data_IF_454092238204
#
_entry.id   IF_454092238204
#
_cell.length_a   1.000
_cell.length_b   1.000
_cell.length_c   1.000
_cell.angle_alpha   90.00
_cell.angle_beta   90.00
_cell.angle_gamma   90.00
#
_symmetry.space_group_name_H-M   'P 1'
#
loop_
_entity.id
_entity.type
_entity.pdbx_description
1 polymer ?
#
# COMPACT_ATOMS: atom_id res chain seq x y z
N UNK A 1 38.38 -9.38 -13.62
CA UNK A 1 38.37 -8.00 -11.90
C UNK A 1 36.52 -8.39 -12.18
N UNK A 2 35.97 -9.31 -10.76
CA UNK A 2 34.59 -9.20 -11.05
C UNK A 2 34.26 -8.12 -10.01
N UNK A 3 33.55 -6.95 -10.67
CA UNK A 3 32.88 -6.00 -10.05
C UNK A 3 31.77 -6.58 -9.27
N UNK A 4 31.92 -6.54 -8.14
CA UNK A 4 30.70 -7.05 -7.11
C UNK A 4 29.76 -5.66 -7.06
N UNK A 5 28.72 -5.90 -7.51
CA UNK A 5 27.70 -5.36 -7.59
C UNK A 5 26.78 -5.33 -6.32
N UNK A 6 27.16 -3.76 -6.21
CA UNK A 6 26.27 -3.39 -4.66
C UNK A 6 25.12 -2.34 -4.98
N UNK A 7 23.78 -3.11 -4.69
CA UNK A 7 22.46 -1.90 -4.75
C UNK A 7 22.75 -1.17 -4.23
N UNK A 8 23.32 -1.32 -2.92
CA UNK A 8 23.09 0.23 -2.32
C UNK A 8 23.57 1.06 -2.78
N UNK A 9 24.67 1.18 -3.96
CA UNK A 9 25.43 2.21 -4.59
C UNK A 9 24.48 2.92 -5.62
N UNK A 10 23.27 1.94 -5.87
CA UNK A 10 22.18 2.30 -6.93
C UNK A 10 21.11 2.41 -6.58
N UNK A 11 20.84 3.77 -5.70
CA UNK A 11 19.34 4.19 -5.19
C UNK A 11 18.19 3.89 -6.16
N UNK A 12 18.35 4.39 -7.50
CA UNK A 12 17.04 4.56 -7.89
C UNK A 12 16.78 2.87 -8.56
N UNK A 13 17.69 1.86 -8.52
CA UNK A 13 17.39 0.90 -8.72
C UNK A 13 16.81 0.28 -7.32
N UNK A 14 17.27 0.34 -6.22
CA UNK A 14 16.16 0.11 -4.78
C UNK A 14 15.55 0.54 -4.62
N UNK A 15 14.84 2.20 -5.23
CA UNK A 15 13.47 2.37 -5.43
C UNK A 15 12.57 1.60 -5.83
N UNK A 16 12.96 1.16 -7.30
CA UNK A 16 11.86 0.77 -7.80
C UNK A 16 11.89 -1.00 -7.57
N UNK A 17 12.50 -1.26 -6.40
CA UNK A 17 12.42 -3.11 -6.02
C UNK A 17 11.51 -2.60 -5.11
N UNK A 18 11.86 -1.43 -4.19
CA UNK A 18 10.86 -1.12 -2.99
C UNK A 18 9.46 -0.23 -3.40
N UNK A 19 9.32 -0.02 -4.56
CA UNK A 19 7.90 -0.06 -4.89
C UNK A 19 6.95 -0.93 -5.15
N UNK A 20 7.68 -1.73 -5.47
CA UNK A 20 7.09 -3.36 -5.90
C UNK A 20 6.34 -4.21 -4.68
N UNK A 21 7.20 -3.74 -3.41
CA UNK A 21 6.21 -4.41 -2.18
C UNK A 21 5.46 -4.02 -1.71
N UNK A 22 4.65 -5.17 -0.91
CA UNK A 22 3.06 -4.63 -0.44
C UNK A 22 3.81 -3.61 1.09
N UNK A 23 2.90 -2.88 1.52
CA UNK A 23 3.15 -2.23 2.88
C UNK A 23 3.99 -2.71 3.73
N UNK A 24 3.47 -4.21 3.99
CA UNK A 24 4.56 -5.38 5.56
C UNK A 24 5.59 -5.06 4.99
N UNK A 25 5.76 -5.41 3.88
CA UNK A 25 7.34 -6.00 3.36
C UNK A 25 8.00 -4.51 3.00
N UNK A 26 7.95 -3.73 3.13
CA UNK A 26 8.39 -2.31 2.98
C UNK A 26 8.79 -2.08 4.26
N UNK A 27 7.95 -2.35 5.44
CA UNK A 27 8.06 -1.93 6.87
C UNK A 27 9.37 -2.81 7.03
N UNK A 28 9.51 -4.53 6.76
CA UNK A 28 10.77 -4.99 7.29
C UNK A 28 12.02 -4.95 6.37
N UNK A 29 11.53 -4.39 5.41
CA UNK A 29 12.74 -3.77 4.01
C UNK A 29 13.32 -2.23 4.89
N UNK A 30 12.23 -1.29 5.69
CA UNK A 30 13.25 -0.50 6.48
C UNK A 30 14.01 -0.66 7.96
N UNK A 31 13.84 -1.87 7.99
CA UNK A 31 15.01 -2.44 8.94
C UNK A 31 16.35 -2.82 8.32
N UNK A 32 16.35 -3.25 7.48
CA UNK A 32 17.66 -3.49 6.93
C UNK A 32 18.96 -2.67 7.21
N UNK A 33 18.77 -1.08 6.79
CA UNK A 33 20.10 -0.81 7.32
C UNK A 33 19.65 1.07 6.75
N UNK A 34 20.34 2.02 7.25
CA UNK A 34 19.52 3.76 7.13
C UNK A 34 19.23 3.61 5.43
N UNK A 35 19.90 3.61 4.73
CA UNK A 35 19.79 4.11 3.47
C UNK A 35 18.14 2.95 3.40
N UNK A 36 17.82 1.93 3.32
CA UNK A 36 16.33 1.80 3.04
C UNK A 36 15.33 1.93 3.94
N UNK A 37 15.82 2.73 5.42
CA UNK A 37 14.83 3.14 6.61
C UNK A 37 14.45 4.49 5.62
N UNK A 38 15.48 5.12 4.71
CA UNK A 38 15.41 6.56 4.75
C UNK A 38 14.44 6.77 3.84
N UNK A 39 14.84 5.72 2.40
CA UNK A 39 14.07 5.42 1.21
C UNK A 39 12.48 4.91 1.36
N UNK A 40 12.54 3.83 2.39
CA UNK A 40 11.28 3.10 2.73
C UNK A 40 10.31 4.09 3.38
N UNK A 41 10.68 5.48 4.22
CA UNK A 41 9.97 6.89 4.74
C UNK A 41 9.78 7.51 3.81
N UNK A 42 10.38 7.57 2.72
CA UNK A 42 9.69 8.78 1.49
C UNK A 42 8.36 8.28 1.35
N UNK A 43 7.30 9.79 1.67
CA UNK A 43 5.95 9.44 1.15
C UNK A 43 5.70 9.29 -0.48
N UNK A 44 6.17 9.57 -1.15
CA UNK A 44 6.15 8.90 -2.55
C UNK A 44 6.42 7.50 -2.82
N UNK A 45 6.96 7.18 -2.13
CA UNK A 45 7.02 5.20 -2.17
C UNK A 45 5.27 4.93 -1.81
N UNK A 46 4.62 5.41 -0.52
CA UNK A 46 3.24 5.27 0.05
C UNK A 46 2.52 5.91 -1.18
N UNK A 47 2.57 7.17 -1.59
CA UNK A 47 1.70 7.42 -2.73
C UNK A 47 1.50 6.43 -4.00
N UNK A 48 2.68 6.02 -4.63
CA UNK A 48 2.70 4.76 -5.46
C UNK A 48 2.01 3.95 -4.64
N UNK A 49 2.15 3.32 -3.60
CA UNK A 49 1.55 1.93 -3.08
C UNK A 49 0.22 2.67 -2.86
N UNK A 50 -0.66 3.76 -2.73
CA UNK A 50 -2.19 3.93 -2.36
C UNK A 50 -2.56 4.06 -3.68
N UNK A 51 -1.81 4.52 -4.74
CA UNK A 51 -2.97 4.27 -6.12
C UNK A 51 -2.10 3.51 -7.16
N UNK A 52 -1.19 2.77 -6.68
CA UNK A 52 -1.01 1.36 -7.81
C UNK A 52 -2.12 0.79 -8.19
N UNK A 53 -3.23 0.62 -7.74
CA UNK A 53 -4.48 -0.11 -8.62
C UNK A 53 -5.32 0.43 -8.41
N UNK A 54 -5.75 1.95 -8.37
CA UNK A 54 -6.71 2.62 -8.47
C UNK A 54 -6.40 3.64 -9.85
N UNK A 55 -7.23 4.47 -10.01
CA UNK A 55 -6.77 5.64 -10.89
C UNK A 55 -6.54 6.44 -10.06
N UNK A 56 -5.48 7.75 -11.06
CA UNK A 56 -4.82 8.73 -10.44
C UNK A 56 -5.58 9.68 -9.33
N UNK A 57 -5.09 9.88 -8.62
CA UNK A 57 -5.39 10.61 -7.37
C UNK A 57 -6.59 12.09 -8.38
N UNK A 58 -7.21 12.28 -7.71
CA UNK A 58 -8.27 13.75 -7.95
C UNK A 58 -7.68 14.95 -7.69
N UNK A 59 -7.85 15.92 -8.38
CA UNK A 59 -7.07 17.25 -8.08
C UNK A 59 -7.53 17.19 -6.42
N UNK A 60 -6.42 18.03 -5.91
CA UNK A 60 -7.51 17.97 -3.94
C UNK A 60 -6.78 16.89 -2.91
N UNK A 61 -6.80 16.06 -3.81
CA UNK A 61 -6.18 14.83 -2.65
C UNK A 61 -4.92 14.88 -1.85
N UNK A 62 -4.27 15.74 -2.60
CA UNK A 62 -2.53 16.10 -1.64
C UNK A 62 -2.97 16.75 -0.84
N UNK A 63 -3.84 17.41 -1.26
CA UNK A 63 -3.93 18.77 0.04
C UNK A 63 -4.41 17.78 1.39
N UNK A 64 -6.00 17.27 1.66
CA UNK A 64 -6.30 16.19 2.52
C UNK A 64 -5.46 15.02 3.01
N UNK A 65 -4.32 14.70 2.22
CA UNK A 65 -3.37 13.61 2.34
C UNK A 65 -2.25 14.40 3.36
N UNK A 66 -1.87 15.47 3.19
CA UNK A 66 -0.82 16.06 3.95
C UNK A 66 -1.73 16.56 4.79
N UNK A 67 -3.22 16.78 5.20
CA UNK A 67 -3.86 17.17 6.27
C UNK A 67 -3.99 15.89 7.46
N UNK A 68 -3.76 15.12 6.75
CA UNK A 68 -3.69 13.64 7.85
C UNK A 68 -2.51 13.19 8.20
N UNK A 69 -1.48 13.72 7.01
CA UNK A 69 -0.35 13.32 7.67
C UNK A 69 0.54 12.68 6.88
N UNK A 70 0.74 12.73 5.97
CA UNK A 70 1.29 12.10 4.86
C UNK A 70 0.11 10.48 4.19
N UNK A 71 1.08 10.41 2.97
CA UNK A 71 0.55 9.15 1.91
C UNK A 71 0.70 7.71 3.32
N UNK A 72 1.49 7.67 4.25
CA UNK A 72 2.31 6.60 4.52
C UNK A 72 1.05 6.42 5.92
N UNK A 73 0.55 7.50 6.67
CA UNK A 73 -0.71 7.65 7.13
C UNK A 73 -1.58 7.33 6.86
N UNK A 74 -2.35 7.95 5.84
CA UNK A 74 -3.09 7.54 4.58
C UNK A 74 -3.29 5.81 4.89
N UNK A 75 -1.95 4.78 4.20
CA UNK A 75 -2.23 3.88 4.09
C UNK A 75 -2.55 3.14 5.39
N UNK A 76 -1.93 3.16 6.54
CA UNK A 76 -1.96 2.99 7.53
C UNK A 76 -3.52 2.29 7.85
N UNK A 77 -4.42 3.97 7.94
CA UNK A 77 -5.39 4.39 8.59
C UNK A 77 -6.57 3.70 7.07
N UNK A 78 -6.72 3.67 6.29
CA UNK A 78 -7.35 3.73 5.01
C UNK A 78 -7.22 2.54 4.44
N UNK A 79 -6.18 2.53 3.63
CA UNK A 79 -6.53 1.32 2.53
C UNK A 79 -5.69 0.59 2.90
N UNK A 80 -5.04 0.27 4.15
CA UNK A 80 -4.55 -0.93 4.78
C UNK A 80 -5.58 -2.38 5.15
N UNK A 81 -6.94 -1.34 6.06
CA UNK A 81 -7.63 -1.90 6.46
C UNK A 81 -8.53 -2.53 5.30
N UNK A 82 -9.05 -1.85 4.27
CA UNK A 82 -9.64 -2.16 3.37
C UNK A 82 -9.22 -2.76 2.07
N UNK A 83 -8.17 -3.08 2.54
CA UNK A 83 -7.29 -4.64 1.80
C UNK A 83 -6.89 -5.57 2.47
N UNK A 84 -7.09 -5.71 3.87
CA UNK A 84 -7.45 -6.66 4.83
C UNK A 84 -8.76 -7.22 4.61
N UNK A 85 -9.85 -6.40 4.64
CA UNK A 85 -11.06 -6.52 4.51
C UNK A 85 -11.20 -7.78 3.21
N UNK A 86 -10.48 -7.04 2.32
CA UNK A 86 -10.70 -7.29 0.71
C UNK A 86 -10.25 -8.80 0.62
N UNK A 87 -8.69 -9.28 1.29
CA UNK A 87 -7.95 -10.15 1.47
C UNK A 87 -8.53 -11.60 2.33
N UNK A 88 -9.46 -10.81 3.19
CA UNK A 88 -10.45 -12.17 4.25
C UNK A 88 -11.26 -12.70 3.18
N UNK A 89 -11.90 -11.79 2.09
CA UNK A 89 -13.16 -12.31 1.40
C UNK A 89 -12.76 -12.97 0.64
N UNK A 90 -11.73 -13.63 0.40
CA UNK A 90 -10.98 -14.69 -0.64
C UNK A 90 -12.01 -15.94 -0.48
N UNK A 91 -12.56 -16.64 -0.85
CA UNK A 91 -13.34 -18.53 -0.63
C UNK A 91 -11.97 -19.13 -0.27
N UNK A 92 -11.91 -19.59 1.08
CA UNK A 92 -11.32 -20.71 0.93
C UNK A 92 -11.21 -22.01 0.16
N UNK A 93 -10.05 -22.07 -0.58
CA UNK A 93 -10.53 -23.26 -1.67
C UNK A 93 -10.54 -23.38 -3.36
N UNK A 94 -9.93 -22.09 -3.82
CA UNK A 94 -9.28 -22.29 -5.14
C UNK A 94 -7.88 -22.08 -4.80
N UNK A 95 -6.91 -23.20 -5.01
CA UNK A 95 -6.00 -23.00 -5.36
C UNK A 95 -5.83 -23.35 -7.21
N UNK A 96 -5.80 -22.71 -7.71
CA UNK A 96 -5.50 -23.03 -9.03
C UNK A 96 -4.76 -21.61 -9.54
N UNK A 97 -3.46 -21.71 -10.19
CA UNK A 97 -2.41 -21.04 -11.12
C UNK A 97 -2.80 -20.02 -11.36
N UNK A 98 -4.42 -19.22 -11.57
CA UNK A 98 -5.00 -18.25 -11.91
C UNK A 98 -4.35 -17.00 -10.74
N UNK A 99 -3.52 -17.50 -9.75
CA UNK A 99 -3.15 -16.29 -8.44
C UNK A 99 -2.72 -15.60 -8.83
N UNK A 100 -2.00 -15.04 -10.11
CA UNK A 100 -0.98 -13.82 -10.24
C UNK A 100 -1.82 -12.83 -11.00
N UNK A 101 -2.97 -13.74 -12.06
CA UNK A 101 -4.62 -12.31 -12.48
C UNK A 101 -5.33 -12.08 -11.52
N UNK A 102 -5.74 -13.19 -10.77
CA UNK A 102 -6.86 -12.67 -9.44
C UNK A 102 -6.07 -11.50 -8.91
N UNK A 103 -5.00 -11.45 -8.57
CA UNK A 103 -4.44 -10.34 -7.44
C UNK A 103 -4.29 -9.16 -8.22
N UNK A 104 -4.59 -9.04 -9.38
CA UNK A 104 -4.54 -7.91 -9.85
C UNK A 104 -6.25 -7.41 -10.28
N UNK A 105 -7.48 -7.90 -10.29
CA UNK A 105 -8.29 -6.97 -10.60
C UNK A 105 -9.52 -7.29 -9.32
N UNK A 106 -9.66 -6.27 -8.27
CA UNK A 106 -10.62 -6.45 -7.09
C UNK A 106 -12.28 -6.44 -8.11
N UNK A 107 -13.07 -6.99 -7.71
CA UNK A 107 -14.30 -6.29 -8.61
C UNK A 107 -15.04 -5.51 -8.25
N UNK A 108 -16.03 -4.56 -8.70
CA UNK A 108 -16.15 -2.86 -8.26
C UNK A 108 -16.48 -2.89 -7.14
N UNK A 109 -18.01 -3.75 -7.03
CA UNK A 109 -18.76 -4.30 -5.51
C UNK A 109 -18.05 -4.95 -4.59
N UNK A 110 -16.44 -5.45 -4.84
CA UNK A 110 -16.19 -5.84 -3.71
C UNK A 110 -15.58 -4.61 -2.78
N UNK A 111 -15.09 -4.01 -3.82
CA UNK A 111 -14.47 -2.51 -3.35
C UNK A 111 -15.41 -1.62 -2.45
N UNK A 112 -16.93 -1.33 -3.48
CA UNK A 112 -17.79 -0.31 -2.59
C UNK A 112 -18.50 -1.00 -1.50
N UNK A 113 -18.38 -2.24 -1.29
CA UNK A 113 -18.62 -2.32 -0.52
C UNK A 113 -17.88 -2.76 0.76
N UNK A 114 -16.80 -3.15 0.81
CA UNK A 114 -15.51 -2.75 1.94
C UNK A 114 -15.40 -1.45 2.74
N UNK A 115 -15.52 -0.28 1.15
CA UNK A 115 -15.34 1.46 1.75
C UNK A 115 -16.64 1.13 1.94
N UNK A 116 -18.03 0.87 2.08
CA UNK A 116 -19.04 1.46 2.75
C UNK A 116 -19.31 1.07 4.41
N UNK A 117 -18.70 -0.17 4.66
CA UNK A 117 -18.42 -0.70 5.85
C UNK A 117 -17.13 -0.27 6.57
N UNK A 118 -16.02 0.12 5.84
CA UNK A 118 -15.04 1.07 6.34
C UNK A 118 -15.19 2.13 7.19
N UNK A 119 -16.40 2.96 6.06
CA UNK A 119 -16.81 4.18 6.54
C UNK A 119 -17.72 4.33 7.75
N UNK A 120 -18.80 2.83 7.94
CA UNK A 120 -19.78 2.75 8.95
C UNK A 120 -18.76 2.96 10.20
N UNK A 121 -17.60 1.58 10.03
CA UNK A 121 -17.21 1.17 11.23
C UNK A 121 -16.25 2.65 11.60
N UNK A 122 -15.75 3.91 10.85
CA UNK A 122 -14.86 5.03 11.03
C UNK A 122 -15.96 5.98 11.80
N UNK A 123 -17.35 5.88 11.29
CA UNK A 123 -18.22 7.07 11.81
C UNK A 123 -18.67 6.46 12.95
N UNK A 124 -18.75 5.27 13.69
CA UNK A 124 -19.15 4.57 14.91
C UNK A 124 -17.47 4.79 15.66
N UNK A 125 -16.62 5.15 15.22
CA UNK A 125 -15.66 4.90 16.38
C UNK A 125 -15.46 6.94 16.47
N UNK A 126 -15.63 7.75 15.56
CA UNK A 126 -15.67 9.20 15.92
C UNK A 126 -16.93 9.50 16.73
N UNK A 127 -18.20 8.74 16.58
CA UNK A 127 -19.31 8.90 17.37
C UNK A 127 -19.13 8.59 19.18
N UNK A 128 -18.06 7.34 19.38
CA UNK A 128 -17.83 7.12 20.33
C UNK A 128 -17.06 7.54 21.21
N UNK A 129 -16.21 8.78 21.26
CA UNK A 129 -15.41 9.76 21.63
C UNK A 129 -16.30 10.96 22.17
#
# INVERSE_FOLDING_TARGET
MDTNFFINDNEDVLIEILKRLDGRSLGVAACVCKLWCGIARNDSLWEHLCFRHVSPPLEGVRTVVLALGGYRRLYMVCVRPVLNRLRKWRPVGIESDSEIVRRVYWTRHEVELSLSLFCVDYYEFLCKE
#
